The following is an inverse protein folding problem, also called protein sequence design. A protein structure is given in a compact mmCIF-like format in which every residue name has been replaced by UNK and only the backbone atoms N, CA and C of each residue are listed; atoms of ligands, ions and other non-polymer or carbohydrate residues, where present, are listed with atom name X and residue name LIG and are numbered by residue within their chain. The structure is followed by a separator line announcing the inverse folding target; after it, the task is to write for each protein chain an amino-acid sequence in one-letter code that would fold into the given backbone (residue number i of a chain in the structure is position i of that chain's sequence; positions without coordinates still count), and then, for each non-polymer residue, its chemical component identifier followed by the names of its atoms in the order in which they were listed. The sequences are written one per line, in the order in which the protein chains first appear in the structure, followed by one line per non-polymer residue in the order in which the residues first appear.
data_IF_703367411737
#
_entry.id   IF_703367411737
#
_cell.length_a   1.000
_cell.length_b   1.000
_cell.length_c   1.000
_cell.angle_alpha   90.00
_cell.angle_beta   90.00
_cell.angle_gamma   90.00
#
_symmetry.space_group_name_H-M   'P 1'
#
loop_
_entity.id
_entity.type
_entity.pdbx_description
1 polymer ?
#
# COMPACT_ATOMS: atom_id res chain seq x y z
N UNK A 1 -26.97 21.84 -27.20
CA UNK A 1 -26.88 21.98 -25.53
C UNK A 1 -26.01 21.21 -25.53
N UNK A 2 -24.81 21.44 -25.53
CA UNK A 2 -23.62 20.16 -24.55
C UNK A 2 -24.28 20.07 -23.16
N UNK A 3 -24.36 19.01 -23.06
CA UNK A 3 -24.75 18.49 -21.38
C UNK A 3 -23.58 18.47 -20.57
N UNK A 4 -23.01 19.61 -19.66
CA UNK A 4 -22.19 19.53 -18.85
C UNK A 4 -22.26 18.42 -18.12
N UNK A 5 -21.02 17.51 -17.28
CA UNK A 5 -21.44 16.60 -17.11
C UNK A 5 -21.57 16.81 -15.59
N UNK A 6 -22.00 15.86 -14.73
CA UNK A 6 -22.53 16.19 -13.20
C UNK A 6 -21.45 15.43 -12.14
N UNK A 7 -21.19 15.71 -10.81
CA UNK A 7 -20.01 15.85 -10.44
C UNK A 7 -19.34 14.01 -10.69
N UNK A 8 -20.74 13.33 -10.39
CA UNK A 8 -20.56 12.01 -10.17
C UNK A 8 -20.00 11.33 -11.67
N UNK A 9 -20.45 12.06 -12.68
CA UNK A 9 -20.00 11.72 -13.54
C UNK A 9 -18.46 11.81 -13.87
N UNK A 10 -18.06 13.42 -14.08
CA UNK A 10 -16.63 13.43 -13.70
C UNK A 10 -15.57 12.45 -12.99
N UNK A 11 -16.67 12.05 -11.83
CA UNK A 11 -15.63 11.48 -10.83
C UNK A 11 -15.38 10.22 -11.53
N UNK A 12 -16.49 9.12 -12.03
CA UNK A 12 -16.49 8.41 -12.24
C UNK A 12 -15.27 7.67 -13.77
N UNK A 13 -15.51 8.68 -14.55
CA UNK A 13 -14.51 9.12 -16.07
C UNK A 13 -13.36 9.37 -15.51
N UNK A 14 -12.92 9.71 -14.54
CA UNK A 14 -11.46 9.89 -13.86
C UNK A 14 -11.53 8.05 -13.13
N UNK A 15 -12.43 7.78 -12.10
CA UNK A 15 -11.93 6.57 -11.87
C UNK A 15 -11.73 5.30 -12.89
N UNK A 16 -12.85 5.41 -13.32
CA UNK A 16 -12.24 4.41 -14.91
C UNK A 16 -10.76 4.51 -15.44
N UNK A 17 -10.58 5.83 -15.56
CA UNK A 17 -9.49 6.08 -15.89
C UNK A 17 -8.28 5.59 -15.24
N UNK A 18 -8.36 5.98 -13.81
CA UNK A 18 -7.00 5.12 -12.76
C UNK A 18 -7.22 3.77 -12.28
N UNK A 19 -8.45 3.18 -12.39
CA UNK A 19 -8.12 1.37 -12.21
C UNK A 19 -7.22 1.23 -13.09
N UNK A 20 -7.20 0.77 -14.33
CA UNK A 20 -6.69 0.03 -15.29
C UNK A 20 -4.88 -0.04 -15.07
N UNK A 21 -4.71 1.77 -14.32
CA UNK A 21 -3.61 2.21 -14.17
C UNK A 21 -2.73 1.52 -12.86
N UNK A 22 -3.95 1.35 -11.74
CA UNK A 22 -3.45 0.70 -10.79
C UNK A 22 -3.23 -0.99 -10.29
N UNK A 23 -4.96 -1.34 -10.56
CA UNK A 23 -5.49 -2.74 -10.97
C UNK A 23 -4.41 -4.15 -10.60
N UNK A 24 -3.62 -3.89 -11.83
CA UNK A 24 -2.24 -4.54 -12.16
C UNK A 24 -1.35 -4.71 -10.90
N UNK A 25 -1.38 -3.91 -10.01
CA UNK A 25 -0.37 -4.07 -9.31
C UNK A 25 -0.84 -4.29 -7.97
N UNK A 26 -2.46 -4.33 -7.68
CA UNK A 26 -3.16 -4.72 -6.35
C UNK A 26 -3.77 -6.35 -6.66
N UNK A 27 -3.86 -7.08 -8.06
CA UNK A 27 -4.00 -8.28 -8.42
C UNK A 27 -3.32 -8.75 -9.04
N UNK A 28 -2.14 -8.83 -8.76
CA UNK A 28 -0.78 -10.03 -9.86
C UNK A 28 -1.55 -11.48 -10.01
N UNK A 29 -0.87 -11.77 -10.71
CA UNK A 29 -0.70 -13.13 -11.10
C UNK A 29 -0.41 -14.18 -10.62
N UNK A 30 -0.76 -14.63 -9.80
CA UNK A 30 -0.45 -16.44 -9.15
C UNK A 30 0.97 -15.83 -8.09
N UNK A 31 1.29 -15.44 -6.75
CA UNK A 31 2.12 -15.03 -6.14
C UNK A 31 2.12 -16.44 -5.87
N UNK A 32 3.42 -17.35 -5.37
CA UNK A 32 3.73 -17.98 -4.94
C UNK A 32 4.32 -18.59 -3.61
N UNK A 33 4.94 -19.01 -2.53
CA UNK A 33 5.74 -19.40 -1.91
C UNK A 33 6.71 -18.20 -1.01
N UNK A 34 7.47 -17.32 -1.06
CA UNK A 34 8.22 -16.14 -0.82
C UNK A 34 7.76 -15.33 -0.81
N UNK A 35 7.10 -15.21 -2.07
CA UNK A 35 6.83 -14.17 -2.84
C UNK A 35 5.21 -13.36 -2.64
N UNK A 36 4.59 -14.72 -1.92
CA UNK A 36 3.06 -14.43 -1.16
C UNK A 36 3.21 -13.66 -0.46
N UNK A 37 4.22 -13.68 0.72
CA UNK A 37 4.48 -12.68 1.64
C UNK A 37 5.19 -11.22 1.50
N UNK A 38 6.14 -11.64 0.35
CA UNK A 38 6.20 -10.25 -0.08
C UNK A 38 5.01 -9.24 -0.57
N UNK A 39 4.31 -9.65 -1.66
CA UNK A 39 3.00 -9.26 -2.00
C UNK A 39 2.28 -8.96 -0.90
N UNK A 40 1.53 -10.07 0.34
CA UNK A 40 1.31 -9.37 1.43
C UNK A 40 1.19 -8.31 2.30
N UNK A 41 3.12 -8.46 2.56
CA UNK A 41 3.67 -7.22 3.27
C UNK A 41 3.68 -6.22 2.98
N UNK A 42 3.93 -5.92 1.10
CA UNK A 42 3.47 -4.98 0.49
C UNK A 42 1.58 -4.25 0.34
N UNK A 43 1.18 -5.01 0.15
CA UNK A 43 -0.47 -4.82 0.36
C UNK A 43 -0.85 -4.46 1.89
N UNK A 44 -0.49 -4.53 2.97
CA UNK A 44 -1.03 -4.63 4.16
C UNK A 44 0.09 -3.51 4.98
N UNK A 45 1.47 -3.05 4.39
CA UNK A 45 2.18 -2.41 4.53
C UNK A 45 3.14 -2.16 5.70
N UNK A 46 3.72 -3.57 5.93
CA UNK A 46 4.23 -4.07 7.15
C UNK A 46 5.94 -2.99 7.22
N UNK A 47 5.78 -2.18 8.30
CA UNK A 47 6.83 -1.50 8.80
C UNK A 47 7.93 -2.06 9.71
N UNK A 48 6.61 -2.92 10.84
CA UNK A 48 7.38 -3.24 11.71
C UNK A 48 8.27 -2.97 12.79
N UNK A 49 7.99 -1.92 13.05
CA UNK A 49 7.97 -0.67 14.07
C UNK A 49 6.55 0.19 14.87
N UNK A 50 5.62 -0.62 14.30
CA UNK A 50 4.24 -0.03 15.15
C UNK A 50 4.32 -0.20 16.39
N UNK A 51 4.25 0.83 17.50
CA UNK A 51 3.82 0.09 18.80
C UNK A 51 2.23 -0.21 18.78
N UNK A 52 1.62 -0.69 19.69
CA UNK A 52 0.77 -1.02 20.38
C UNK A 52 -0.59 0.60 20.07
N UNK A 53 -1.39 0.70 19.46
CA UNK A 53 -2.31 1.15 19.31
C UNK A 53 -1.29 2.36 18.15
N UNK A 54 -0.09 2.72 17.68
CA UNK A 54 0.33 3.65 16.92
C UNK A 54 0.19 3.15 15.29
N UNK A 55 -0.91 3.26 14.33
CA UNK A 55 -0.75 3.50 13.43
C UNK A 55 -0.69 4.69 12.71
N UNK A 56 0.44 5.21 11.75
CA UNK A 56 -0.09 6.20 10.89
C UNK A 56 -0.98 6.28 9.91
N UNK A 57 -1.11 5.08 9.18
CA UNK A 57 -1.68 4.93 8.12
C UNK A 57 -3.42 5.24 8.58
N UNK A 58 -3.58 4.50 9.39
CA UNK A 58 -5.31 4.77 10.02
C UNK A 58 -5.59 5.82 10.03
N UNK A 59 -4.54 6.37 11.05
CA UNK A 59 -5.13 8.18 11.49
C UNK A 59 -4.93 8.88 10.45
N UNK A 60 -3.99 8.74 9.61
CA UNK A 60 -4.14 9.40 8.02
C UNK A 60 -5.22 9.33 7.20
N UNK A 61 -5.68 7.95 7.45
CA UNK A 61 -7.18 7.39 6.61
C UNK A 61 -8.32 8.39 7.14
N UNK A 62 -8.23 8.12 8.82
CA UNK A 62 -9.36 9.00 9.52
C UNK A 62 -9.41 10.48 9.38
N UNK A 63 -8.36 11.31 9.32
CA UNK A 63 -8.23 12.52 9.42
C UNK A 63 -8.76 12.80 7.73
N UNK A 64 -8.47 11.54 6.68
CA UNK A 64 -9.48 12.18 5.41
C UNK A 64 -11.20 11.98 5.05
N UNK A 65 -11.28 10.93 6.47
CA UNK A 65 -12.88 10.58 5.82
C UNK A 65 -13.50 11.98 7.15
N UNK A 66 -12.85 12.34 8.11
CA UNK A 66 -13.26 13.50 8.94
C UNK A 66 -13.38 14.72 7.70
N UNK A 67 -12.08 15.14 7.02
CA UNK A 67 -11.68 15.77 6.35
C UNK A 67 -12.82 16.52 5.39
N UNK A 68 -13.47 14.74 4.43
CA UNK A 68 -14.43 14.70 3.59
C UNK A 68 -15.64 14.79 3.93
N UNK A 69 -16.21 14.63 5.28
CA UNK A 69 -17.47 14.52 6.31
C UNK A 69 -17.47 15.96 6.05
N UNK A 70 -16.63 17.34 6.94
CA UNK A 70 -16.90 18.17 7.33
C UNK A 70 -16.40 19.26 5.99
N UNK A 71 -16.88 18.36 4.46
CA UNK A 71 -16.59 19.56 2.98
C UNK A 71 -18.37 18.99 2.66
N UNK A 72 -18.64 18.55 3.20
CA UNK A 72 -20.18 17.64 2.92
C UNK A 72 -20.92 18.18 4.04
N UNK A 73 -20.75 19.26 4.92
CA UNK A 73 -21.49 19.56 6.13
C UNK A 73 -21.95 21.05 5.69
N UNK A 74 -23.21 21.50 5.68
CA UNK A 74 -23.15 22.56 5.27
C UNK A 74 -22.70 23.61 6.76
N UNK A 75 -21.89 24.98 6.34
CA UNK A 75 -21.52 25.68 7.62
C UNK A 75 -22.50 26.16 7.91
N UNK A 76 -22.65 26.61 9.39
CA UNK A 76 -23.24 28.08 10.02
C UNK A 76 -23.17 29.30 9.34
N UNK A 77 -24.20 29.86 8.90
CA UNK A 77 -23.21 31.10 8.94
C UNK A 77 -23.31 32.62 9.51
N UNK A 78 -23.50 31.95 10.71
CA UNK A 78 -23.34 32.75 12.24
C UNK A 78 -21.82 32.37 12.35
N UNK A 79 -21.20 31.52 12.27
CA UNK A 79 -20.15 31.37 12.66
C UNK A 79 -18.81 31.50 11.35
N UNK A 80 -19.39 31.71 10.13
CA UNK A 80 -18.27 31.60 8.87
C UNK A 80 -18.75 32.84 8.07
N UNK A 81 -17.66 33.74 8.11
CA UNK A 81 -17.70 35.45 7.22
C UNK A 81 -18.30 35.15 5.87
N UNK A 82 -17.98 33.87 5.38
CA UNK A 82 -17.97 33.16 3.68
C UNK A 82 -17.48 31.65 3.63
N UNK A 83 -18.90 31.11 3.96
CA UNK A 83 -18.88 29.52 3.59
C UNK A 83 -18.48 29.13 2.29
N UNK A 84 -18.25 29.75 1.47
CA UNK A 84 -17.38 29.86 0.12
C UNK A 84 -16.07 29.37 0.39
N UNK A 85 -15.50 30.55 0.46
CA UNK A 85 -14.05 30.28 0.90
C UNK A 85 -13.47 29.12 2.08
N UNK A 86 -14.18 29.29 3.01
CA UNK A 86 -14.39 28.30 4.10
C UNK A 86 -13.96 26.43 3.34
N UNK A 87 -14.99 26.62 2.50
CA UNK A 87 -15.34 24.91 2.02
C UNK A 87 -13.53 25.04 0.51
N UNK A 88 -13.40 26.55 0.25
CA UNK A 88 -12.04 25.99 -0.30
C UNK A 88 -10.98 25.76 0.30
N UNK A 89 -10.98 26.50 1.52
CA UNK A 89 -9.89 26.41 2.46
C UNK A 89 -9.69 24.39 3.15
N UNK A 90 -10.85 24.26 3.34
CA UNK A 90 -10.85 22.99 3.53
C UNK A 90 -10.79 21.79 2.39
N UNK A 91 -11.00 21.83 1.50
CA UNK A 91 -10.48 21.32 0.09
C UNK A 91 -9.13 21.63 -0.11
N UNK A 92 -8.50 22.51 0.01
CA UNK A 92 -7.05 22.37 0.68
C UNK A 92 -6.39 21.99 1.34
N UNK A 93 -6.70 21.75 2.22
CA UNK A 93 -6.69 20.98 3.37
C UNK A 93 -6.43 19.20 2.94
N UNK A 94 -7.75 19.31 2.66
CA UNK A 94 -7.61 17.66 2.03
C UNK A 94 -6.96 17.47 0.99
N UNK A 95 -6.81 18.64 -0.44
CA UNK A 95 -5.57 17.90 -1.01
C UNK A 95 -4.29 18.05 -0.59
N UNK A 96 -3.74 18.90 0.65
CA UNK A 96 -1.89 18.86 0.89
C UNK A 96 -2.44 17.56 1.74
N UNK A 97 -3.02 17.28 2.52
CA UNK A 97 -3.29 15.72 3.43
C UNK A 97 -2.93 14.53 2.22
N UNK A 98 -3.87 14.48 1.35
CA UNK A 98 -3.78 13.37 -0.15
C UNK A 98 -2.24 13.20 -0.23
N UNK A 99 -1.81 14.49 -0.68
CA UNK A 99 -0.37 14.79 -1.39
C UNK A 99 1.18 14.48 -0.62
N UNK A 100 0.23 14.53 0.70
CA UNK A 100 1.66 14.46 2.30
C UNK A 100 1.41 12.85 2.60
N UNK A 101 0.51 12.30 2.65
CA UNK A 101 0.27 10.92 3.06
C UNK A 101 1.39 10.01 2.24
N UNK A 102 2.10 9.52 2.94
CA UNK A 102 3.17 8.36 2.85
C UNK A 102 2.59 7.20 2.53
N UNK A 103 1.34 5.93 3.05
CA UNK A 103 0.73 5.39 2.72
C UNK A 103 0.47 5.37 0.94
N UNK A 104 0.16 5.79 0.39
CA UNK A 104 -0.25 5.93 -0.82
C UNK A 104 1.31 5.34 -1.69
N UNK A 105 2.30 6.01 -1.64
CA UNK A 105 3.61 5.94 -2.72
C UNK A 105 4.05 4.91 -2.03
N UNK A 106 4.23 4.77 -0.43
CA UNK A 106 4.98 3.24 -0.09
C UNK A 106 4.56 1.62 -0.21
N UNK A 107 3.08 1.89 -0.38
CA UNK A 107 2.28 0.91 -0.77
C UNK A 107 2.55 0.50 -2.41
N UNK A 108 2.30 1.54 -3.12
CA UNK A 108 2.37 1.53 -4.78
C UNK A 108 4.08 1.20 -4.85
N UNK A 109 4.40 1.27 -4.27
CA UNK A 109 6.29 1.28 -4.74
C UNK A 109 6.89 0.25 -4.49
N UNK A 110 6.10 -0.53 -3.14
CA UNK A 110 6.62 -1.97 -3.07
C UNK A 110 5.59 -2.78 -3.81
N UNK A 111 4.19 -2.75 -4.18
CA UNK A 111 3.75 -3.15 -4.94
C UNK A 111 4.51 -3.05 -6.46
N UNK A 112 5.06 -2.45 -6.95
CA UNK A 112 5.68 -2.05 -8.77
C UNK A 112 7.50 -2.64 -8.06
N UNK A 113 7.70 -2.94 -6.44
CA UNK A 113 9.26 -3.73 -6.21
C UNK A 113 8.60 -5.22 -6.49
N UNK A 114 7.78 -5.25 -6.06
CA UNK A 114 7.28 -7.31 -6.21
C UNK A 114 6.83 -7.67 -7.60
N UNK A 115 6.43 -6.54 -8.14
CA UNK A 115 6.28 -6.52 -9.88
C UNK A 115 7.44 -7.15 -10.48
N UNK A 116 8.46 -6.09 -9.99
CA UNK A 116 9.60 -6.11 -10.85
C UNK A 116 10.84 -6.92 -10.08
N UNK A 117 10.47 -8.12 -8.98
CA UNK A 117 11.33 -8.97 -8.32
C UNK A 117 12.16 -8.63 -7.16
N UNK A 118 11.65 -7.13 -7.55
CA UNK A 118 12.93 -6.41 -6.05
C UNK A 118 12.84 -6.72 -4.50
N UNK A 119 12.03 -7.41 -4.19
CA UNK A 119 11.51 -7.73 -2.63
C UNK A 119 10.86 -6.62 -2.24
N UNK A 120 10.40 -7.08 -1.06
CA UNK A 120 9.58 -6.09 -0.31
C UNK A 120 11.07 -5.31 1.09
N UNK A 121 10.37 -4.24 1.16
CA UNK A 121 11.19 -3.32 1.71
C UNK A 121 10.22 -2.59 2.73
N UNK A 122 10.47 -1.77 4.38
CA UNK A 122 9.85 -1.45 5.18
C UNK A 122 9.85 0.08 4.80
N UNK A 123 11.11 0.24 4.07
CA UNK A 123 11.44 1.28 3.57
C UNK A 123 11.39 1.81 2.08
N UNK A 124 10.38 1.48 1.11
CA UNK A 124 10.73 0.83 -0.04
C UNK A 124 11.45 2.01 -0.84
N UNK A 125 11.71 3.19 -0.48
CA UNK A 125 12.37 4.31 -1.09
C UNK A 125 14.35 4.13 -1.04
N UNK A 126 14.60 3.82 -0.02
CA UNK A 126 16.08 3.78 0.16
C UNK A 126 16.92 3.60 -0.47
N UNK A 127 16.73 2.36 -0.92
CA UNK A 127 17.70 1.37 -1.94
C UNK A 127 17.66 1.95 -3.27
N UNK A 128 16.87 2.55 -3.72
CA UNK A 128 16.69 3.26 -4.96
C UNK A 128 16.92 4.41 -5.19
N UNK A 129 17.29 5.60 -3.91
CA UNK A 129 18.56 6.41 -3.79
C UNK A 129 19.37 6.95 -3.95
N UNK A 130 20.56 7.78 -4.96
CA UNK A 130 21.36 8.14 -4.72
C UNK A 130 22.44 7.96 -3.62
N UNK A 131 23.31 7.97 -3.69
CA UNK A 131 24.59 8.99 -2.35
C UNK A 131 24.31 10.05 -1.86
N UNK A 132 23.88 10.69 -2.78
CA UNK A 132 23.48 12.72 -2.11
C UNK A 132 22.45 12.66 -1.28
N UNK A 133 21.59 11.54 -2.36
CA UNK A 133 19.88 11.56 -1.44
C UNK A 133 19.63 10.94 -0.59
N UNK A 134 20.52 9.76 -0.43
CA UNK A 134 20.56 8.66 1.27
C UNK A 134 21.17 9.59 2.31
N UNK A 135 22.01 10.53 2.22
CA UNK A 135 22.50 11.61 2.79
C UNK A 135 21.78 12.65 3.25
N UNK A 136 20.58 13.55 2.41
CA UNK A 136 19.57 14.04 2.67
C UNK A 136 18.55 13.09 3.32
N UNK A 137 17.98 12.05 3.13
CA UNK A 137 17.20 11.45 3.05
C UNK A 137 17.16 11.16 5.10
N UNK A 138 18.29 10.92 5.45
CA UNK A 138 18.51 11.18 7.25
C UNK A 138 18.57 12.24 7.92
N UNK A 139 18.00 13.53 7.07
CA UNK A 139 17.88 14.56 7.47
C UNK A 139 16.43 14.94 7.69
N UNK A 140 15.93 14.69 6.70
CA UNK A 140 14.68 15.58 6.31
C UNK A 140 13.71 14.50 5.90
N UNK A 141 14.10 13.26 5.44
CA UNK A 141 12.94 12.25 4.61
C UNK A 141 12.93 12.39 3.09
N UNK A 142 11.82 11.83 2.07
CA UNK A 142 11.58 12.11 1.54
C UNK A 142 10.53 13.33 1.36
N UNK A 143 10.42 14.14 0.33
CA UNK A 143 9.15 14.76 -0.20
C UNK A 143 8.26 14.36 -1.27
N UNK A 144 7.08 14.45 -1.12
CA UNK A 144 6.53 13.94 -2.10
C UNK A 144 6.97 13.85 -3.80
N UNK A 145 7.28 14.63 -4.32
CA UNK A 145 8.14 14.92 -5.36
C UNK A 145 8.97 13.66 -5.48
N UNK A 146 9.57 13.44 -4.65
CA UNK A 146 10.58 12.41 -5.00
C UNK A 146 10.01 11.19 -4.78
N UNK A 147 9.39 11.11 -3.88
CA UNK A 147 8.26 9.50 -4.15
C UNK A 147 7.95 9.21 -5.27
N UNK A 148 6.88 10.56 -5.50
CA UNK A 148 6.53 10.17 -7.40
C UNK A 148 7.86 9.92 -8.23
N UNK A 149 8.22 10.65 -8.24
CA UNK A 149 9.78 10.36 -9.24
C UNK A 149 10.20 9.18 -9.24
N UNK A 150 10.29 8.42 -7.90
CA UNK A 150 10.90 7.02 -7.69
C UNK A 150 9.75 6.22 -8.59
N UNK A 151 8.05 6.16 -8.25
CA UNK A 151 7.28 5.57 -8.69
C UNK A 151 7.50 5.67 -10.17
N UNK A 152 7.37 7.04 -10.86
CA UNK A 152 7.12 6.93 -11.86
C UNK A 152 8.07 5.97 -13.06
N UNK A 153 9.55 5.76 -12.08
CA UNK A 153 10.71 5.37 -13.08
C UNK A 153 10.49 3.22 -12.95
N UNK A 154 10.07 3.06 -11.34
CA UNK A 154 9.76 1.85 -11.36
C UNK A 154 8.28 1.43 -12.31
N UNK A 155 7.63 1.79 -12.85
CA UNK A 155 6.21 2.51 -13.49
C UNK A 155 6.68 2.01 -15.01
N UNK A 156 7.63 3.03 -15.39
CA UNK A 156 8.22 2.48 -16.28
C UNK A 156 8.60 1.39 -16.76
N UNK A 157 9.82 0.93 -15.69
CA UNK A 157 10.58 -0.04 -15.42
C UNK A 157 9.70 -1.44 -15.93
N UNK A 158 8.13 -1.32 -14.84
CA UNK A 158 7.30 -2.45 -14.82
C UNK A 158 6.08 -3.00 -15.97
N UNK A 159 6.39 -1.55 -16.85
CA UNK A 159 5.61 -1.96 -18.08
C UNK A 159 4.25 -0.78 -17.82
N UNK A 160 3.74 -0.22 -16.31
CA UNK A 160 2.54 -0.14 -16.24
C UNK A 160 2.39 1.56 -16.15
N UNK A 161 1.25 2.25 -16.23
CA UNK A 161 1.37 3.78 -16.08
C UNK A 161 0.81 3.66 -14.85
N UNK A 162 1.22 3.57 -14.15
CA UNK A 162 0.30 3.65 -12.94
C UNK A 162 1.49 5.13 -12.10
N UNK A 163 2.59 5.39 -12.53
CA UNK A 163 3.06 6.83 -12.30
C UNK A 163 2.48 7.56 -12.98
N UNK A 164 1.95 7.49 -14.27
CA UNK A 164 1.11 9.07 -14.72
C UNK A 164 0.10 9.62 -13.91
N UNK A 165 -0.96 9.20 -13.28
CA UNK A 165 -1.66 9.51 -12.26
C UNK A 165 -1.87 10.80 -11.89
N UNK A 166 0.06 10.38 -11.25
CA UNK A 166 0.40 12.19 -10.19
C UNK A 166 0.76 13.15 -11.17
N UNK A 167 0.77 13.40 -12.22
CA UNK A 167 0.97 14.21 -13.53
C UNK A 167 -0.60 15.29 -13.45
N UNK A 168 -1.76 14.30 -13.04
CA UNK A 168 -3.19 15.04 -13.26
C UNK A 168 -3.38 15.93 -11.78
N UNK A 169 -2.91 15.69 -10.93
CA UNK A 169 -3.30 16.17 -9.65
C UNK A 169 -1.82 16.53 -8.90
N UNK A 170 -0.82 16.54 -8.82
CA UNK A 170 0.22 16.80 -8.20
C UNK A 170 0.92 17.86 -8.71
N UNK A 171 0.73 19.36 -7.90
CA UNK A 171 1.52 20.67 -8.00
C UNK A 171 2.42 20.52 -6.93
N UNK A 172 3.74 20.51 -6.61
CA UNK A 172 4.74 21.02 -6.25
C UNK A 172 4.74 22.24 -5.55
N UNK A 173 3.90 23.31 -6.34
CA UNK A 173 4.14 24.73 -5.99
C UNK A 173 2.82 24.72 -5.40
N UNK A 174 1.69 24.36 -5.41
CA UNK A 174 0.36 24.41 -4.44
C UNK A 174 0.84 23.66 -3.39
N UNK A 175 1.15 22.53 -3.23
CA UNK A 175 1.47 21.65 -1.92
C UNK A 175 2.26 23.00 -1.21
N UNK A 176 3.43 23.19 -1.84
CA UNK A 176 4.36 24.22 -0.99
C UNK A 176 3.80 25.20 -0.41
N UNK A 177 3.08 26.05 -1.51
CA UNK A 177 2.07 27.23 -0.78
C UNK A 177 1.06 27.05 0.09
N UNK A 178 0.53 25.71 0.33
CA UNK A 178 -0.49 25.07 1.26
C UNK A 178 -0.17 25.08 2.49
N UNK A 179 1.28 24.24 2.69
CA UNK A 179 2.55 24.25 3.83
C UNK A 179 3.06 25.18 4.52
N UNK A 180 3.00 26.00 3.83
CA UNK A 180 3.92 27.64 4.04
C UNK A 180 2.94 28.54 4.53
N UNK A 181 1.48 28.20 3.93
CA UNK A 181 0.27 29.30 4.44
C UNK A 181 0.69 30.87 2.98
N UNK A 182 1.11 30.51 2.62
CA UNK A 182 1.93 31.57 1.23
C UNK A 182 0.90 31.49 0.20
N UNK A 183 -0.65 31.74 0.38
CA UNK A 183 -1.22 32.13 -0.46
C UNK A 183 -2.55 32.84 0.38
N UNK A 184 -3.12 33.78 -0.76
CA UNK A 184 -4.56 34.48 -0.74
C UNK A 184 -5.78 33.55 -1.51
N UNK A 185 -6.51 34.09 -1.43
CA UNK A 185 -8.01 33.64 -2.18
C UNK A 185 -8.22 35.10 -2.67
N UNK A 186 -8.58 35.24 -4.12
CA UNK A 186 -8.64 36.63 -4.88
C UNK A 186 -10.17 36.15 -5.50
N UNK A 187 -11.46 37.41 -5.90
CA UNK A 187 -12.33 37.13 -6.63
C UNK A 187 -12.33 35.53 -7.80
N UNK A 188 -11.17 35.78 -8.45
CA UNK A 188 -11.27 34.35 -9.61
C UNK A 188 -10.52 33.37 -9.51
N UNK A 189 -9.68 33.37 -8.08
CA UNK A 189 -8.96 32.08 -7.59
C UNK A 189 -8.30 32.00 -6.64
N UNK A 190 -6.97 30.90 -6.65
CA UNK A 190 -5.97 31.22 -5.54
C UNK A 190 -4.70 31.77 -6.03
N UNK A 191 -3.92 32.73 -5.04
CA UNK A 191 -3.25 33.70 -5.74
C UNK A 191 -1.59 32.65 -4.40
N UNK A 192 -0.72 32.94 -4.78
CA UNK A 192 0.38 31.92 -4.26
C UNK A 192 1.28 32.78 -4.37
N UNK A 193 2.49 33.00 -3.86
CA UNK A 193 3.93 33.46 -3.97
C UNK A 193 4.88 32.04 -4.28
N UNK A 194 5.58 31.66 -5.24
CA UNK A 194 6.47 30.36 -5.61
C UNK A 194 7.71 31.06 -4.60
N UNK A 195 8.54 30.08 -3.82
CA UNK A 195 9.03 29.93 -2.60
C UNK A 195 10.30 30.48 -2.85
N UNK A 196 10.37 30.76 -4.32
CA UNK A 196 12.08 31.37 -4.51
C UNK A 196 12.10 32.85 -4.83
N UNK A 197 11.00 34.03 -4.02
CA UNK A 197 10.67 34.89 -4.38
C UNK A 197 10.49 35.68 -6.29
N UNK A 198 10.31 34.62 -7.12
CA UNK A 198 10.65 34.91 -8.53
C UNK A 198 9.61 34.71 -9.42
N UNK A 199 7.90 34.74 -8.48
CA UNK A 199 7.08 34.61 -9.41
C UNK A 199 5.56 34.18 -8.40
N UNK A 200 4.62 35.26 -8.37
CA UNK A 200 3.48 34.59 -7.99
C UNK A 200 2.84 34.01 -9.86
N UNK A 201 2.47 32.72 -8.60
CA UNK A 201 1.29 32.44 -10.15
C UNK A 201 -0.08 31.78 -9.23
N UNK A 202 -1.02 31.94 -10.02
CA UNK A 202 -2.31 31.67 -9.72
C UNK A 202 -2.99 30.46 -10.49
N UNK A 203 -3.98 29.73 -9.73
CA UNK A 203 -4.94 28.85 -10.09
C UNK A 203 -6.42 29.81 -10.04
N UNK A 204 -6.85 29.02 -10.98
CA UNK A 204 -8.50 29.58 -11.52
C UNK A 204 -9.17 28.49 -10.35
N UNK A 205 -10.75 28.73 -9.81
CA UNK A 205 -11.02 28.47 -8.93
C UNK A 205 -11.79 26.49 -9.47
N UNK A 206 -11.46 26.91 -10.69
CA UNK A 206 -12.32 25.57 -11.74
C UNK A 206 -11.01 24.79 -11.91
N UNK A 207 -10.11 25.45 -12.00
CA UNK A 207 -8.79 24.48 -11.69
C UNK A 207 -8.38 23.69 -10.70
N UNK A 208 -8.43 24.74 -9.72
CA UNK A 208 -8.17 24.21 -8.42
C UNK A 208 -9.22 23.05 -7.92
N UNK A 209 -10.53 23.16 -8.49
CA UNK A 209 -11.17 22.00 -8.19
C UNK A 209 -11.22 20.59 -8.75
N UNK A 210 -10.67 20.99 -10.00
CA UNK A 210 -10.46 19.97 -10.90
C UNK A 210 -9.33 19.20 -10.05
N UNK A 211 -7.71 19.79 -9.88
CA UNK A 211 -6.46 19.20 -8.96
C UNK A 211 -7.54 18.38 -7.46
N UNK A 212 -8.25 19.05 -6.75
CA UNK A 212 -8.94 18.52 -5.84
C UNK A 212 -9.49 17.36 -6.05
N UNK A 213 -10.54 17.21 -6.94
CA UNK A 213 -11.59 15.99 -7.56
C UNK A 213 -10.53 14.95 -7.81
N UNK A 214 -9.93 15.22 -8.49
CA UNK A 214 -8.56 14.39 -9.09
C UNK A 214 -7.81 13.25 -8.17
N UNK A 215 -7.25 14.62 -6.73
CA UNK A 215 -6.70 13.87 -5.65
C UNK A 215 -7.39 12.98 -5.15
N UNK A 216 -9.15 13.68 -4.85
CA UNK A 216 -10.08 12.75 -4.37
C UNK A 216 -9.78 11.31 -4.96
N UNK A 217 -10.47 11.29 -6.17
CA UNK A 217 -10.69 9.85 -6.96
C UNK A 217 -9.38 9.39 -6.58
N UNK A 218 -7.87 9.75 -6.79
CA UNK A 218 -6.86 9.00 -6.78
C UNK A 218 -7.62 8.15 -5.32
N UNK A 219 -7.15 8.96 -4.07
CA UNK A 219 -6.89 8.27 -3.32
C UNK A 219 -7.83 7.59 -2.96
N UNK A 220 -9.65 7.61 -3.22
CA UNK A 220 -10.29 6.45 -3.06
C UNK A 220 -10.13 5.24 -4.00
N UNK A 221 -9.44 5.73 -5.34
CA UNK A 221 -9.34 4.24 -6.02
C UNK A 221 -8.32 3.25 -5.41
N UNK A 222 -7.53 4.28 -4.80
CA UNK A 222 -6.29 3.18 -4.13
C UNK A 222 -6.92 2.87 -2.99
N UNK A 223 -7.66 3.33 -1.88
CA UNK A 223 -8.33 2.41 -1.06
C UNK A 223 -9.22 1.35 -1.17
N UNK A 224 -10.17 1.64 -2.77
CA UNK A 224 -10.84 0.81 -3.43
C UNK A 224 -10.09 -0.52 -3.58
N UNK A 225 -9.50 -0.10 -4.43
CA UNK A 225 -8.23 -1.57 -4.55
C UNK A 225 -7.74 -2.12 -3.49
N UNK A 226 -7.28 -1.58 -2.99
CA UNK A 226 -6.70 -2.19 -1.37
C UNK A 226 -7.77 -3.37 -0.68
N UNK A 227 -8.89 -2.49 -0.37
CA UNK A 227 -9.82 -3.25 0.00
C UNK A 227 -10.64 -4.25 -0.64
N UNK A 228 -10.44 -3.94 -1.85
CA UNK A 228 -10.78 -5.03 -2.99
C UNK A 228 -10.11 -5.97 -3.26
N UNK A 229 -8.66 -6.25 -3.08
CA UNK A 229 -7.50 -6.86 -2.50
C UNK A 229 -7.41 -7.65 -1.46
N UNK A 230 -7.82 -7.34 -0.59
CA UNK A 230 -7.67 -7.73 0.94
C UNK A 230 -8.64 -8.69 0.98
N UNK A 231 -10.05 -8.47 0.38
CA UNK A 231 -11.18 -9.25 0.22
C UNK A 231 -10.88 -10.34 -0.71
N UNK A 232 -10.35 -10.20 -1.63
CA UNK A 232 -10.26 -11.15 -2.20
C UNK A 232 -9.45 -12.15 -1.68
N UNK A 233 -8.23 -11.70 -1.22
CA UNK A 233 -7.06 -12.69 -0.57
C UNK A 233 -7.93 -13.58 0.94
N UNK A 234 -8.84 -12.65 1.54
CA UNK A 234 -9.77 -13.27 2.81
C UNK A 234 -10.85 -14.30 2.33
N UNK A 235 -10.49 -15.07 1.04
CA UNK A 235 -11.24 -15.78 0.62
C UNK A 235 -10.76 -17.26 0.73
N UNK A 236 -9.49 -17.20 0.89
CA UNK A 236 -8.06 -18.18 1.08
C UNK A 236 -8.02 -18.62 2.53
N UNK A 237 -8.56 -17.93 4.07
CA UNK A 237 -9.16 -17.92 5.01
C UNK A 237 -9.24 -19.26 5.33
N UNK A 238 -8.65 -20.27 6.42
CA UNK A 238 -8.60 -21.48 6.60
C UNK A 238 -8.24 -22.34 5.49
N UNK A 239 -7.42 -22.03 4.76
CA UNK A 239 -7.06 -22.67 3.44
C UNK A 239 -5.50 -22.54 3.36
N UNK A 240 -4.80 -23.72 3.30
CA UNK A 240 -3.37 -23.89 3.59
C UNK A 240 -2.85 -23.76 2.26
N UNK A 241 -1.66 -22.92 2.28
CA UNK A 241 -0.57 -22.24 0.86
C UNK A 241 0.18 -22.86 0.94
N UNK A 242 0.95 -23.60 0.30
CA UNK A 242 2.49 -24.18 0.09
C UNK A 242 3.35 -22.53 0.35
N UNK A 243 3.83 -22.74 1.37
CA UNK A 243 5.07 -21.38 1.33
C UNK A 243 6.34 -22.04 1.08
N UNK A 244 6.92 -23.00 2.35
CA UNK A 244 8.75 -23.35 2.07
C UNK A 244 8.81 -24.55 1.64
N UNK A 245 9.05 -25.07 0.54
CA UNK A 245 9.07 -26.65 0.31
C UNK A 245 10.27 -26.81 1.20
N UNK A 246 11.30 -26.87 1.71
CA UNK A 246 12.60 -27.37 2.29
C UNK A 246 11.63 -27.62 3.83
N UNK A 247 11.65 -26.79 4.48
CA UNK A 247 11.16 -27.18 5.67
C UNK A 247 9.70 -27.07 5.82
N UNK A 248 8.50 -27.08 4.88
CA UNK A 248 7.48 -27.49 4.66
C UNK A 248 6.37 -26.93 5.16
N UNK A 249 6.67 -24.87 5.13
CA UNK A 249 5.86 -24.46 5.73
C UNK A 249 4.89 -23.88 4.84
N UNK A 250 3.45 -24.07 5.93
CA UNK A 250 1.93 -23.95 5.31
C UNK A 250 1.16 -22.82 5.74
N UNK A 251 1.10 -21.83 4.85
CA UNK A 251 0.93 -20.35 4.91
C UNK A 251 -0.96 -20.30 4.84
N UNK A 252 -1.40 -19.54 5.96
CA UNK A 252 -2.39 -19.15 6.00
C UNK A 252 -3.14 -17.90 6.06
N UNK A 253 -4.10 -17.53 5.33
CA UNK A 253 -4.34 -16.04 5.33
C UNK A 253 -5.53 -15.74 6.74
N UNK A 254 -4.97 -14.52 7.43
CA UNK A 254 -5.81 -14.34 8.64
C UNK A 254 -7.01 -13.11 8.16
N UNK A 255 -7.87 -12.99 8.93
CA UNK A 255 -8.85 -11.87 8.17
C UNK A 255 -9.67 -11.55 9.49
N UNK A 256 -9.90 -10.09 9.25
CA UNK A 256 -10.58 -9.69 10.24
C UNK A 256 -12.35 -9.62 10.18
N UNK A 257 -13.12 -9.26 11.49
CA UNK A 257 -14.55 -9.58 11.55
C UNK A 257 -15.05 -9.41 10.02
N UNK A 258 -14.78 -7.91 9.43
CA UNK A 258 -15.47 -7.95 7.76
C UNK A 258 -14.62 -9.15 7.04
N UNK A 259 -14.03 -10.44 7.02
CA UNK A 259 -13.65 -11.16 6.32
C UNK A 259 -12.27 -10.76 5.44
N UNK A 260 -11.73 -9.59 5.39
CA UNK A 260 -10.81 -8.80 4.89
C UNK A 260 -9.12 -9.53 5.55
N UNK A 261 -8.34 -9.68 4.33
CA UNK A 261 -7.29 -9.93 4.80
C UNK A 261 -6.90 -9.19 5.66
N UNK A 262 -6.13 -9.52 6.94
CA UNK A 262 -5.37 -8.45 7.74
C UNK A 262 -4.09 -8.98 8.51
N UNK A 263 -3.88 -10.52 7.73
CA UNK A 263 -2.62 -10.78 8.53
C UNK A 263 -2.04 -12.56 7.59
N UNK A 264 -1.44 -12.74 7.90
CA UNK A 264 -1.13 -14.42 7.64
C UNK A 264 -0.42 -14.66 8.37
N UNK A 265 -0.07 -16.29 8.64
CA UNK A 265 0.31 -17.25 9.34
C UNK A 265 1.10 -17.90 8.73
N UNK A 266 2.33 -18.84 9.25
CA UNK A 266 3.12 -20.04 8.94
C UNK A 266 3.24 -20.81 9.47
N UNK A 267 2.89 -22.33 9.51
CA UNK A 267 2.53 -23.41 9.95
C UNK A 267 3.73 -23.47 9.95
N UNK A 268 4.80 -24.54 10.84
CA UNK A 268 6.12 -25.24 10.70
C UNK A 268 5.71 -26.20 11.58
N UNK A 269 6.65 -27.54 10.47
CA UNK A 269 5.93 -29.04 11.79
C UNK A 269 6.66 -29.21 12.66
N UNK A 270 7.95 -28.90 12.80
CA UNK A 270 8.81 -28.63 14.06
C UNK A 270 9.39 -27.66 14.86
N UNK A 271 8.36 -26.35 14.83
CA UNK A 271 8.97 -24.86 15.07
C UNK A 271 7.53 -24.54 15.58
N UNK A 272 7.52 -23.22 16.00
CA UNK A 272 6.67 -22.45 16.42
C UNK A 272 6.18 -21.62 15.17
N UNK A 273 5.20 -20.90 14.81
CA UNK A 273 4.32 -20.75 13.91
C UNK A 273 5.10 -19.18 13.77
N UNK A 274 5.35 -18.56 12.82
CA UNK A 274 5.03 -17.10 12.24
C UNK A 274 3.93 -16.75 11.83
N UNK A 275 3.79 -15.72 12.86
CA UNK A 275 2.75 -15.02 11.97
C UNK A 275 2.65 -13.29 12.06
N UNK A 276 2.04 -12.64 11.27
CA UNK A 276 1.73 -11.13 11.09
C UNK A 276 0.62 -10.93 11.26
N UNK A 277 0.03 -10.30 12.20
CA UNK A 277 -1.49 -9.69 12.33
C UNK A 277 -1.96 -8.56 12.45
N UNK A 278 -2.74 -7.51 11.64
CA UNK A 278 -3.29 -6.37 12.11
C UNK A 278 -4.60 -6.22 13.31
N UNK A 279 -4.31 -6.05 14.16
CA UNK A 279 -5.44 -6.54 15.35
C UNK A 279 -5.92 -4.84 15.71
N UNK A 280 -6.99 -4.65 16.50
CA UNK A 280 -7.97 -3.40 16.70
C UNK A 280 -6.75 -2.83 17.37
N UNK A 281 -5.77 -2.90 18.51
CA UNK A 281 -5.44 -2.92 19.38
C UNK A 281 -3.62 -2.67 19.11
N UNK A 282 -3.44 -2.41 17.71
CA UNK A 282 -2.03 -2.69 16.98
C UNK A 282 -1.52 -4.03 16.37
N UNK A 283 -0.53 -4.12 16.18
CA UNK A 283 0.38 -5.09 15.56
C UNK A 283 1.07 -6.70 16.27
N UNK A 284 0.10 -7.97 15.85
CA UNK A 284 1.24 -8.98 15.93
C UNK A 284 1.78 -9.37 15.44
N UNK A 285 3.14 -9.71 16.30
CA UNK A 285 3.79 -10.50 15.11
C UNK A 285 5.07 -11.35 16.33
N UNK A 286 4.93 -12.51 15.38
CA UNK A 286 6.26 -13.64 15.41
C UNK A 286 6.85 -14.23 14.49
N UNK A 287 8.02 -14.66 14.79
CA UNK A 287 8.56 -15.19 14.16
C UNK A 287 9.06 -14.85 12.98
N UNK A 288 9.20 -13.65 12.50
CA UNK A 288 9.09 -12.56 11.28
C UNK A 288 10.49 -11.95 11.46
N UNK A 289 10.96 -12.29 9.84
CA UNK A 289 12.52 -11.07 10.01
C UNK A 289 12.16 -10.28 8.88
N UNK A 290 12.38 -9.07 9.73
CA UNK A 290 12.20 -7.75 8.63
C UNK A 290 13.40 -7.21 8.69
N UNK A 291 14.17 -7.29 7.27
CA UNK A 291 15.49 -6.65 7.05
C UNK A 291 15.10 -5.64 6.25
N UNK A 292 15.79 -4.45 6.49
CA UNK A 292 15.62 -2.78 5.93
C UNK A 292 16.63 -3.23 4.97
N UNK A 293 18.49 -3.45 4.94
CA UNK A 293 19.21 -3.59 4.35
C UNK A 293 19.11 -4.64 3.51
N UNK A 294 18.47 -5.52 2.92
CA UNK A 294 18.15 -6.25 2.19
C UNK A 294 17.14 -6.78 1.72
N UNK A 295 16.10 -5.52 2.17
CA UNK A 295 14.92 -5.01 1.71
C UNK A 295 13.95 -6.49 1.28
N UNK A 296 13.51 -7.37 2.48
CA UNK A 296 13.77 -8.46 2.42
C UNK A 296 12.37 -8.59 3.99
N UNK A 297 11.00 -9.32 3.96
CA UNK A 297 10.75 -9.63 4.77
C UNK A 297 10.78 -11.74 4.71
N UNK A 298 10.67 -11.81 5.87
CA UNK A 298 11.39 -13.77 5.71
C UNK A 298 9.72 -14.17 6.80
N UNK A 299 9.35 -15.16 6.97
CA UNK A 299 8.75 -16.22 8.21
C UNK A 299 9.56 -16.98 8.61
N UNK A 300 10.25 -16.07 9.25
CA UNK A 300 11.50 -17.26 10.63
C UNK A 300 10.99 -18.16 10.99
N UNK A 301 11.63 -19.40 10.74
CA UNK A 301 11.70 -20.40 11.43
C UNK A 301 12.51 -20.72 12.92
N UNK A 302 11.86 -21.24 14.01
CA UNK A 302 13.16 -21.15 14.92
C UNK A 302 14.23 -22.25 14.89
N UNK A 303 14.35 -23.60 13.76
CA UNK A 303 15.00 -24.09 12.76
C UNK A 303 16.35 -22.98 12.92
N UNK A 304 16.20 -21.72 12.29
CA UNK A 304 17.23 -21.10 11.52
C UNK A 304 17.96 -20.30 13.10
N UNK A 305 17.57 -20.24 14.36
CA UNK A 305 18.36 -19.94 15.66
C UNK A 305 19.13 -21.09 15.68
N UNK A 306 18.60 -22.17 15.82
CA UNK A 306 19.60 -23.66 16.22
C UNK A 306 20.39 -23.84 14.95
N UNK A 307 20.46 -23.15 13.74
CA UNK A 307 21.58 -23.35 13.15
C UNK A 307 21.81 -22.04 12.70
N UNK A 308 22.66 -21.41 13.86
CA UNK A 308 22.92 -19.62 13.13
C UNK A 308 24.16 -19.54 11.84
N UNK A 309 23.93 -18.98 11.32
CA UNK A 309 25.04 -18.74 10.28
C UNK A 309 24.45 -19.39 8.40
N UNK A 310 22.81 -20.32 8.81
CA UNK A 310 22.46 -21.12 7.74
C UNK A 310 20.86 -20.24 7.54
N UNK A 311 20.81 -19.22 7.27
CA UNK A 311 19.93 -18.49 6.82
C UNK A 311 19.13 -18.55 5.29
N UNK A 312 20.61 -18.90 4.37
CA UNK A 312 20.21 -19.62 3.50
C UNK A 312 21.77 -19.86 2.63
N UNK A 313 22.07 -21.23 2.50
CA UNK A 313 20.41 -22.24 1.85
C UNK A 313 20.28 -23.25 3.30
N UNK A 314 18.69 -23.04 3.06
CA UNK A 314 18.31 -23.90 4.11
C UNK A 314 18.06 -25.42 3.88
N UNK A 315 18.51 -25.79 2.62
CA UNK A 315 19.31 -27.50 2.06
C UNK A 315 19.62 -28.29 2.97
N UNK A 316 20.36 -27.61 4.34
CA UNK A 316 21.03 -28.70 5.09
C UNK A 316 19.82 -29.08 6.10
N UNK A 317 18.81 -28.73 5.95
CA UNK A 317 17.75 -29.31 6.39
C UNK A 317 16.67 -30.20 5.75
N UNK A 318 16.99 -30.94 4.53
CA UNK A 318 16.33 -31.54 3.67
C UNK A 318 15.13 -32.40 4.35
N UNK A 319 16.03 -33.11 5.38
CA UNK A 319 15.35 -34.68 6.48
C UNK A 319 14.54 -33.94 7.12
N UNK A 320 13.80 -32.86 7.25
CA UNK A 320 12.70 -32.89 7.74
C UNK A 320 11.45 -33.55 7.68
N UNK A 321 10.97 -34.07 8.01
CA UNK A 321 9.51 -35.14 7.91
C UNK A 321 8.34 -34.33 6.94
N UNK A 322 8.07 -34.72 5.73
CA UNK A 322 6.48 -34.39 5.47
C UNK A 322 5.33 -34.34 6.39
N UNK A 323 5.01 -33.21 6.93
CA UNK A 323 3.62 -33.13 7.75
C UNK A 323 2.47 -33.26 6.95
N UNK A 324 0.96 -33.90 6.79
CA UNK A 324 0.36 -33.74 6.05
C UNK A 324 -1.02 -33.21 6.96
N UNK A 325 -0.85 -32.95 8.31
CA UNK A 325 -1.92 -32.06 8.91
C UNK A 325 -0.63 -31.59 10.44
N UNK A 326 -1.13 -29.99 10.41
CA UNK A 326 -0.65 -29.56 11.63
C UNK A 326 -1.81 -29.71 12.54
N UNK A 327 -1.01 -29.90 13.79
CA UNK A 327 -1.95 -30.06 14.97
C UNK A 327 -2.28 -28.20 15.64
N UNK A 328 -3.07 -28.12 15.81
CA UNK A 328 -3.92 -26.59 16.59
C UNK A 328 -3.97 -25.86 15.31
N UNK A 329 -4.00 -26.46 13.85
CA UNK A 329 -4.76 -25.55 13.41
C UNK A 329 -5.92 -25.54 13.07
N UNK A 330 -6.70 -24.26 12.38
CA UNK A 330 -8.42 -24.43 12.52
C UNK A 330 -8.68 -25.33 10.97
N UNK A 331 -7.78 -25.31 10.28
CA UNK A 331 -8.40 -25.77 9.00
C UNK A 331 -7.40 -27.02 8.79
N UNK A 332 -7.60 -27.96 7.85
CA UNK A 332 -6.86 -29.51 7.56
C UNK A 332 -5.93 -28.79 6.33
N UNK A 333 -4.87 -28.05 7.26
CA UNK A 333 -3.42 -27.76 6.38
C UNK A 333 -2.90 -28.85 5.60
N UNK A 334 -2.58 -28.86 4.85
CA UNK A 334 -1.30 -30.00 4.55
C UNK A 334 -0.98 -29.63 3.38
N UNK A 335 0.23 -30.39 3.60
CA UNK A 335 1.73 -29.95 2.54
C UNK A 335 1.23 -30.74 1.16
N UNK A 336 1.09 -30.12 -0.13
CA UNK A 336 0.84 -30.79 -1.39
C UNK A 336 1.71 -32.08 -1.72
N UNK A 337 0.98 -33.24 -1.91
CA UNK A 337 2.57 -34.11 -2.11
C UNK A 337 2.57 -33.73 -3.48
N UNK A 338 3.80 -34.39 -4.26
CA UNK A 338 4.35 -34.29 -5.55
C UNK A 338 3.60 -34.89 -6.40
N UNK A 339 2.86 -36.14 -6.13
CA UNK A 339 2.70 -37.01 -6.94
C UNK A 339 1.12 -37.32 -7.28
N UNK A 340 0.47 -35.87 -6.51
CA UNK A 340 -0.90 -35.88 -7.11
C UNK A 340 -1.39 -35.44 -8.28
N UNK A 341 -0.55 -35.72 -9.51
CA UNK A 341 -0.80 -35.24 -10.81
C UNK A 341 -2.36 -36.80 -11.02
N UNK A 342 -3.26 -36.47 -11.18
CA UNK A 342 -4.38 -37.35 -11.75
C UNK A 342 -3.69 -38.27 -13.07
N UNK A 343 -3.27 -39.62 -12.54
CA UNK A 343 -2.97 -40.57 -13.27
C UNK A 343 -4.16 -41.47 -13.44
N UNK A 344 -4.88 -40.40 -14.41
CA UNK A 344 -6.05 -41.49 -15.57
C UNK A 344 -5.01 -42.13 -16.48
N UNK A 345 -4.54 -43.12 -16.45
CA UNK A 345 -4.07 -44.66 -16.90
C UNK A 345 -5.46 -44.92 -17.41
N UNK A 346 -5.61 -44.32 -18.52
CA UNK A 346 -7.19 -44.83 -19.38
C UNK A 346 -5.87 -46.28 -19.93
N UNK A 347 -6.54 -47.72 -19.26
CA UNK A 347 -5.86 -48.93 -19.39
C UNK A 347 -7.21 -49.20 -21.06
N UNK A 348 -6.81 -49.07 -22.03
CA UNK A 348 -7.41 -49.72 -23.23
C UNK A 348 -6.34 -51.03 -22.84
N UNK A 349 -7.12 -51.90 -22.89
CA UNK A 349 -6.95 -53.71 -24.02
C UNK A 349 -8.21 -53.78 -24.27
#
# INVERSE_FOLDING_TARGET
MQHSPTPEERNEAIRSRYIPLMAPLFFPSDPTGPDIVRYFASLLRIVGMEDKGWDPYTESRAVLDDLYALMQFDLPEDRFKDKQLTAWRLGLLFYNHIVEMDAPYEVLTNLLRFRLGKGYSPNPFYDLLTSEQKRRFKKSGLFPKQKISIIKRLSSEAGVGTGDMFDDFYRGDLRNAISHSDFIFTDDGFRCRNGNWTGAFKITFEDLDNLITKAKVFIGTFFGLEREARRHWGTYAGKGMPYDPVYKGIMEVLVDDEGLMNGFKVHWPNASDSFYRRAKDGIEMTNCLLDVRHATIEMFVGLYAQHPGTFSPLVEIDALPVYTRLEGSSADLTWPRPDSTDGTTTNTS
#
